data_IF_561415712324
#
_entry.id   IF_561415712324
#
_cell.length_a   1.000
_cell.length_b   1.000
_cell.length_c   1.000
_cell.angle_alpha   90.00
_cell.angle_beta   90.00
_cell.angle_gamma   90.00
#
_symmetry.space_group_name_H-M   'P 1'
#
loop_
_entity.id
_entity.type
_entity.pdbx_description
1 polymer ?
#
# COMPACT_ATOMS: atom_id res chain seq x y z
N UNK A 1 3.78 7.35 20.85
CA UNK A 1 5.11 6.64 21.72
C UNK A 1 4.94 6.30 22.45
N UNK A 2 4.53 5.16 23.15
CA UNK A 2 3.94 4.03 23.81
C UNK A 2 4.05 2.35 22.77
N UNK A 3 3.44 2.69 21.67
CA UNK A 3 3.44 1.93 20.74
C UNK A 3 4.32 0.84 20.15
N UNK A 4 5.22 1.40 20.06
CA UNK A 4 6.83 0.90 19.60
C UNK A 4 7.54 0.30 21.08
N UNK A 5 7.48 0.23 22.30
CA UNK A 5 7.77 -0.43 23.55
C UNK A 5 7.24 -1.95 22.99
N UNK A 6 8.50 -2.35 23.77
CA UNK A 6 9.04 -3.91 23.60
C UNK A 6 7.26 -4.60 24.55
N UNK A 7 6.68 -3.75 25.49
CA UNK A 7 6.00 -4.76 25.99
C UNK A 7 4.67 -4.90 25.40
N UNK A 8 4.56 -3.76 24.45
CA UNK A 8 2.93 -3.65 22.98
C UNK A 8 3.17 -3.81 22.16
N UNK A 9 4.69 -5.02 21.51
CA UNK A 9 4.77 -5.56 20.51
C UNK A 9 4.76 -6.87 20.90
N UNK A 10 3.75 -7.76 20.65
CA UNK A 10 3.43 -9.29 20.91
C UNK A 10 4.02 -10.43 19.53
N UNK A 11 5.20 -10.69 19.42
CA UNK A 11 5.23 -11.86 18.46
C UNK A 11 4.27 -13.07 18.98
N UNK A 12 3.53 -13.53 17.72
CA UNK A 12 2.39 -14.34 17.54
C UNK A 12 3.17 -15.99 16.52
N UNK A 13 3.43 -15.37 15.32
CA UNK A 13 3.68 -16.39 14.75
C UNK A 13 4.78 -16.40 14.13
N UNK A 14 5.92 -16.86 13.55
CA UNK A 14 6.46 -17.30 12.26
C UNK A 14 6.91 -18.97 11.23
N UNK A 15 6.89 -18.85 10.14
CA UNK A 15 7.08 -19.81 9.40
C UNK A 15 7.58 -19.65 8.34
N UNK A 16 8.94 -21.21 7.83
CA UNK A 16 9.34 -21.06 7.21
C UNK A 16 8.74 -21.97 5.66
N UNK A 17 7.46 -22.52 5.80
CA UNK A 17 6.43 -22.69 5.36
C UNK A 17 5.11 -22.26 4.86
N UNK A 18 4.64 -21.89 5.44
CA UNK A 18 3.27 -20.84 5.37
C UNK A 18 3.87 -19.45 5.23
N UNK A 19 2.80 -18.99 4.16
CA UNK A 19 2.56 -17.77 3.24
C UNK A 19 2.14 -16.46 4.34
N UNK A 20 2.66 -15.41 4.70
CA UNK A 20 1.96 -14.25 5.48
C UNK A 20 0.44 -14.06 5.05
N UNK A 21 -0.04 -14.92 4.32
CA UNK A 21 -2.11 -14.74 4.29
C UNK A 21 -1.96 -16.25 5.22
N UNK A 22 -1.57 -16.85 4.83
CA UNK A 22 -1.88 -18.55 5.64
C UNK A 22 -1.62 -18.12 7.03
N UNK A 23 -0.99 -17.91 7.76
CA UNK A 23 -0.50 -17.05 9.05
C UNK A 23 -1.86 -16.15 9.27
N UNK A 24 -2.05 -14.95 8.67
CA UNK A 24 -2.56 -14.00 8.70
C UNK A 24 -4.55 -14.82 8.92
N UNK A 25 -4.92 -15.63 8.04
CA UNK A 25 -5.89 -16.68 8.41
C UNK A 25 -5.95 -17.12 9.86
N UNK A 26 -5.09 -17.73 10.59
CA UNK A 26 -5.02 -17.65 11.88
C UNK A 26 -5.37 -16.77 12.74
N UNK A 27 -4.78 -15.62 12.64
CA UNK A 27 -4.73 -14.27 13.29
C UNK A 27 -6.37 -13.88 13.31
N UNK A 28 -6.71 -13.54 12.07
CA UNK A 28 -7.98 -13.20 12.41
C UNK A 28 -8.78 -14.06 12.58
N UNK A 29 -8.83 -15.48 12.90
CA UNK A 29 -9.91 -16.59 12.44
C UNK A 29 -9.73 -16.15 14.59
N UNK A 30 -8.76 -16.12 15.47
CA UNK A 30 -8.24 -15.76 16.60
C UNK A 30 -8.61 -13.86 17.33
N UNK A 31 -8.88 -13.32 15.92
CA UNK A 31 -9.04 -11.65 16.74
C UNK A 31 -10.60 -12.23 16.29
N UNK A 32 -11.87 -12.48 15.60
CA UNK A 32 -12.84 -12.74 15.16
C UNK A 32 -13.63 -13.30 16.33
N UNK A 33 -12.95 -14.79 16.66
CA UNK A 33 -13.04 -15.66 18.01
C UNK A 33 -12.91 -14.23 19.52
N UNK A 34 -12.36 -13.68 19.40
CA UNK A 34 -12.31 -13.03 20.62
C UNK A 34 -13.05 -11.92 20.44
N UNK A 35 -13.74 -11.24 19.32
CA UNK A 35 -14.54 -10.32 19.46
C UNK A 35 -15.69 -10.71 19.36
N UNK A 36 -16.03 -11.92 19.27
CA UNK A 36 -17.75 -13.13 19.17
C UNK A 36 -17.64 -13.01 20.33
N UNK A 37 -16.67 -14.18 21.54
CA UNK A 37 -17.05 -14.27 22.35
C UNK A 37 -16.64 -13.27 23.78
N UNK A 38 -16.02 -11.98 23.74
CA UNK A 38 -15.20 -11.51 24.39
C UNK A 38 -13.63 -12.63 25.03
N UNK A 39 -12.92 -11.30 25.88
CA UNK A 39 -11.95 -11.75 26.75
C UNK A 39 -11.64 -11.31 28.22
N UNK A 40 -12.11 -11.92 28.81
CA UNK A 40 -11.75 -11.93 30.56
C UNK A 40 -10.00 -11.96 30.64
N UNK A 41 -9.53 -10.49 31.20
CA UNK A 41 -8.60 -9.74 31.97
C UNK A 41 -8.24 -9.01 33.15
N UNK A 42 -7.33 -9.27 33.47
CA UNK A 42 -7.25 -8.65 34.34
C UNK A 42 -6.18 -7.19 34.29
N UNK A 43 -7.85 -6.04 35.20
CA UNK A 43 -7.02 -4.80 35.08
C UNK A 43 -5.93 -4.33 36.17
N UNK A 44 -4.90 -4.21 35.93
CA UNK A 44 -3.82 -4.01 37.18
C UNK A 44 -3.78 -2.93 37.59
N UNK A 45 -4.74 -1.48 37.64
CA UNK A 45 -5.12 -0.82 37.63
C UNK A 45 -5.94 -0.04 38.77
N UNK A 46 -7.02 -0.78 38.13
CA UNK A 46 -8.20 -0.80 38.94
C UNK A 46 -8.71 -2.13 40.08
N UNK A 47 -7.79 -2.91 39.68
CA UNK A 47 -7.95 -4.76 40.42
C UNK A 47 -8.93 -5.19 40.64
N UNK A 48 -9.43 -5.49 39.12
CA UNK A 48 -10.44 -5.99 38.67
C UNK A 48 -10.42 -6.51 37.46
N UNK A 49 -11.08 -7.72 37.61
CA UNK A 49 -11.65 -8.45 36.00
C UNK A 49 -12.35 -7.63 34.92
N UNK A 50 -11.36 -6.88 33.64
CA UNK A 50 -12.88 -6.35 33.07
C UNK A 50 -12.26 -7.46 32.06
N UNK A 51 -13.97 -6.77 31.08
CA UNK A 51 -14.31 -8.27 29.18
C UNK A 51 -13.92 -6.90 28.71
N UNK A 52 -12.75 -7.50 27.69
CA UNK A 52 -12.77 -7.19 26.58
C UNK A 52 -12.93 -7.59 24.88
N UNK A 53 -13.67 -6.60 24.28
CA UNK A 53 -13.80 -6.90 22.95
C UNK A 53 -12.93 -6.67 22.02
N UNK A 54 -11.46 -7.03 21.28
CA UNK A 54 -10.93 -6.58 20.68
C UNK A 54 -11.69 -6.43 18.97
N UNK A 55 -11.02 -5.61 18.44
CA UNK A 55 -11.48 -4.95 16.87
C UNK A 55 -10.20 -5.03 16.10
N UNK A 56 -10.24 -5.20 14.88
CA UNK A 56 -9.00 -4.63 14.22
C UNK A 56 -9.31 -3.17 13.60
N UNK A 57 -7.98 -2.24 14.14
CA UNK A 57 -8.48 -0.78 13.52
C UNK A 57 -7.44 -0.85 12.71
N UNK A 58 -6.18 -1.04 12.39
CA UNK A 58 -5.27 -1.06 10.95
C UNK A 58 -4.66 -2.17 10.92
N UNK A 59 -4.22 -2.27 9.57
CA UNK A 59 -2.83 -3.00 9.40
C UNK A 59 -1.85 -1.84 8.53
N UNK A 60 -0.35 -2.18 9.57
CA UNK A 60 0.45 -0.84 9.02
C UNK A 60 1.76 -2.35 8.37
N UNK A 61 2.20 -1.64 7.68
CA UNK A 61 3.62 -2.93 6.93
C UNK A 61 4.03 -2.27 5.94
N UNK A 62 5.24 -2.48 5.45
CA UNK A 62 6.16 -1.42 4.51
C UNK A 62 5.17 -1.84 2.87
N UNK A 63 5.86 -1.07 2.05
CA UNK A 63 5.20 -0.99 0.70
C UNK A 63 4.67 -3.00 0.26
N UNK A 64 5.69 -3.17 -0.08
CA UNK A 64 5.59 -4.80 -0.15
C UNK A 64 4.37 -5.92 0.46
N UNK A 65 4.68 -5.61 1.66
CA UNK A 65 3.20 -6.24 2.82
C UNK A 65 2.20 -5.46 2.70
N UNK A 66 1.73 -4.37 2.25
CA UNK A 66 0.96 -3.71 2.22
C UNK A 66 0.24 -4.17 1.05
N UNK A 67 0.72 -4.03 -0.23
CA UNK A 67 0.25 -4.96 -1.27
C UNK A 67 0.29 -6.34 -0.89
N UNK A 68 0.33 -7.24 -0.78
CA UNK A 68 0.23 -8.27 -0.10
C UNK A 68 -1.30 -8.36 0.55
N UNK A 69 -1.33 -7.77 2.00
CA UNK A 69 -2.32 -7.33 2.89
C UNK A 69 -3.53 -6.79 1.78
N UNK A 70 -3.49 -6.03 0.81
CA UNK A 70 -4.34 -5.84 -0.24
C UNK A 70 -4.23 -5.96 -1.35
N UNK A 71 -4.22 -7.78 -1.61
CA UNK A 71 -3.87 -8.15 -2.86
C UNK A 71 -4.19 -7.61 -4.04
N UNK A 72 -2.98 -6.86 -4.05
CA UNK A 72 -2.60 -6.01 -5.26
C UNK A 72 -1.09 -6.00 -6.01
N UNK A 73 -1.31 -6.20 -7.32
CA UNK A 73 -0.48 -7.07 -8.26
C UNK A 73 0.50 -5.81 -8.65
N UNK A 74 0.58 -4.47 -7.54
CA UNK A 74 1.90 -3.90 -7.54
C UNK A 74 1.80 -2.75 -8.82
N UNK A 75 2.92 -1.94 -9.11
CA UNK A 75 3.37 -0.60 -10.05
C UNK A 75 2.94 -1.07 -11.35
N UNK A 76 3.39 -2.17 -11.67
CA UNK A 76 3.35 -2.98 -13.19
C UNK A 76 1.90 -2.92 -13.67
N UNK A 77 0.90 -2.78 -12.93
CA UNK A 77 -0.63 -2.85 -13.46
C UNK A 77 -0.93 -1.84 -14.02
N UNK A 78 -1.93 -1.61 -14.72
CA UNK A 78 -2.73 -0.60 -15.11
C UNK A 78 -3.20 -0.04 -13.96
N UNK A 79 -4.05 -0.16 -13.06
CA UNK A 79 -4.27 0.11 -11.75
C UNK A 79 -3.58 -0.24 -10.67
N UNK A 80 -2.53 0.60 -10.30
CA UNK A 80 -1.34 0.03 -9.36
C UNK A 80 -1.62 0.82 -7.54
N UNK A 81 -2.71 1.57 -7.53
CA UNK A 81 -3.11 1.81 -6.19
C UNK A 81 -3.94 0.62 -5.72
N UNK A 82 -3.58 0.32 -4.33
CA UNK A 82 -4.70 -0.42 -3.45
C UNK A 82 -5.14 -0.02 -2.77
N UNK A 83 -5.92 1.49 -2.96
CA UNK A 83 -6.65 2.17 -2.35
C UNK A 83 -8.20 2.60 -3.46
N UNK A 84 -7.79 2.35 -4.41
CA UNK A 84 -8.45 3.33 -5.78
C UNK A 84 -8.22 2.96 -6.68
N UNK A 85 -9.34 3.11 -7.81
CA UNK A 85 -8.98 2.65 -9.54
C UNK A 85 -7.98 4.04 -10.19
N UNK A 86 -6.85 4.19 -9.27
CA UNK A 86 -5.97 5.00 -10.18
C UNK A 86 -5.03 4.41 -11.07
N UNK A 87 -4.56 5.21 -12.26
CA UNK A 87 -4.10 4.14 -13.46
C UNK A 87 -4.27 4.43 -14.74
N UNK A 88 -4.08 3.11 -15.03
CA UNK A 88 -4.49 3.37 -17.18
C UNK A 88 -3.04 2.43 -17.54
N UNK A 89 -3.45 2.49 -19.06
CA UNK A 89 -2.01 1.98 -19.43
C UNK A 89 -1.06 2.62 -19.39
N UNK A 90 0.15 1.59 -19.54
CA UNK A 90 1.67 2.51 -19.10
C UNK A 90 1.97 3.96 -19.76
N UNK A 91 1.62 3.54 -20.82
CA UNK A 91 2.02 4.72 -22.18
C UNK A 91 0.81 6.23 -21.83
N UNK A 92 -0.41 5.77 -21.32
CA UNK A 92 -1.17 6.92 -20.69
C UNK A 92 -0.62 7.52 -19.32
N UNK A 93 -0.05 6.68 -18.21
CA UNK A 93 0.55 6.93 -17.19
C UNK A 93 1.69 7.91 -17.47
N UNK A 94 2.02 7.54 -18.57
CA UNK A 94 3.70 8.41 -19.03
C UNK A 94 3.00 9.85 -19.39
N UNK A 95 2.48 9.68 -20.02
CA UNK A 95 1.56 11.26 -20.33
C UNK A 95 1.51 12.33 -19.98
N UNK A 96 1.75 13.37 -20.45
CA UNK A 96 1.28 14.19 -19.20
C UNK A 96 -0.17 14.69 -18.74
N UNK A 97 -1.35 14.38 -19.70
CA UNK A 97 -2.54 13.95 -18.86
C UNK A 97 -2.52 13.18 -17.86
N UNK A 98 -1.95 11.52 -18.20
CA UNK A 98 -2.09 10.56 -17.28
C UNK A 98 -1.70 11.00 -16.19
N UNK A 99 -0.15 11.53 -15.87
CA UNK A 99 1.11 11.43 -15.17
C UNK A 99 -0.37 12.58 -13.89
N UNK A 100 -0.55 13.37 -14.54
CA UNK A 100 -1.11 14.66 -14.09
C UNK A 100 -2.49 13.86 -13.20
N UNK A 101 -3.12 12.91 -13.83
CA UNK A 101 -4.47 12.56 -12.95
C UNK A 101 -3.80 11.66 -11.83
N UNK A 102 -2.67 11.08 -11.49
CA UNK A 102 -2.21 10.15 -10.55
C UNK A 102 -2.24 10.93 -9.70
N UNK A 103 -2.63 12.13 -9.25
CA UNK A 103 -2.24 13.43 -8.15
C UNK A 103 -3.90 14.03 -7.96
N UNK A 104 -4.57 13.52 -8.42
CA UNK A 104 -6.28 13.98 -8.86
C UNK A 104 -6.61 13.14 -7.09
N UNK A 105 -6.96 14.13 -6.16
CA UNK A 105 -7.80 13.72 -5.09
C UNK A 105 -9.42 13.24 -5.43
N UNK A 106 -9.77 12.25 -5.00
CA UNK A 106 -11.34 12.01 -4.68
C UNK A 106 -11.46 13.13 -3.91
N UNK A 107 -12.19 14.13 -5.09
CA UNK A 107 -13.16 15.42 -4.24
C UNK A 107 -14.56 14.93 -4.07
N UNK A 108 -14.99 14.58 -2.79
CA UNK A 108 -16.50 13.99 -2.89
C UNK A 108 -16.96 15.43 -1.85
N UNK A 109 -17.41 16.01 -3.20
CA UNK A 109 -17.59 17.47 -3.18
C UNK A 109 -16.68 18.57 -2.76
N UNK A 110 -16.10 19.37 -3.89
CA UNK A 110 -16.58 20.76 -4.31
C UNK A 110 -16.68 21.23 -5.77
N UNK A 111 -17.54 22.23 -5.75
CA UNK A 111 -18.19 22.58 -7.04
C UNK A 111 -16.87 23.10 -7.67
N UNK A 112 -17.05 23.34 -9.17
CA UNK A 112 -16.82 24.11 -10.13
C UNK A 112 -16.36 23.71 -11.48
N UNK A 113 -15.12 22.47 -11.40
CA UNK A 113 -14.92 22.29 -12.32
C UNK A 113 -15.16 19.99 -12.15
N UNK A 114 -16.23 19.37 -12.75
CA UNK A 114 -16.60 18.00 -12.30
C UNK A 114 -15.27 17.19 -12.55
N UNK A 115 -14.37 16.68 -11.73
CA UNK A 115 -13.59 15.84 -11.77
C UNK A 115 -14.52 14.16 -11.72
N UNK A 116 -13.89 13.69 -12.52
CA UNK A 116 -14.95 12.31 -12.38
C UNK A 116 -14.62 11.80 -11.03
N UNK A 117 -15.32 11.79 -9.81
CA UNK A 117 -15.05 10.81 -8.93
C UNK A 117 -14.19 9.57 -9.23
N UNK A 118 -12.65 9.59 -8.52
CA UNK A 118 -12.54 8.27 -8.81
C UNK A 118 -12.93 7.25 -7.70
N UNK A 119 -13.30 5.89 -7.66
CA UNK A 119 -13.72 5.06 -7.59
C UNK A 119 -12.61 4.39 -6.10
N UNK A 120 -13.28 4.29 -4.92
CA UNK A 120 -12.39 3.19 -3.90
C UNK A 120 -12.93 2.23 -4.46
N UNK A 121 -11.54 1.33 -3.80
CA UNK A 121 -11.55 -0.42 -3.94
C UNK A 121 -12.42 -0.86 -3.08
N UNK A 122 -13.17 -1.80 -3.08
CA UNK A 122 -13.67 -2.51 -1.57
C UNK A 122 -13.44 -4.12 -1.41
N UNK A 123 -13.48 -4.15 -0.33
CA UNK A 123 -12.94 -5.81 -0.40
C UNK A 123 -13.41 -6.71 -0.75
N UNK A 124 -15.25 -6.69 -1.04
CA UNK A 124 -16.03 -7.52 -1.83
C UNK A 124 -16.25 -7.39 -3.01
N UNK A 125 -15.56 -6.45 -3.98
CA UNK A 125 -15.23 -6.15 -5.34
C UNK A 125 -13.82 -6.62 -5.20
N UNK A 126 -12.91 -6.71 -4.59
CA UNK A 126 -11.22 -7.08 -5.02
C UNK A 126 -11.68 -9.05 -5.15
N UNK A 127 -12.32 -9.58 -3.62
CA UNK A 127 -12.82 -10.68 -4.11
C UNK A 127 -13.82 -11.23 -5.22
N UNK A 128 -14.17 -10.39 -5.75
CA UNK A 128 -15.05 -11.12 -6.82
C UNK A 128 -14.01 -11.31 -8.04
N UNK A 129 -13.04 -10.00 -8.43
CA UNK A 129 -11.97 -9.97 -9.08
C UNK A 129 -11.11 -11.59 -9.04
N UNK A 130 -10.52 -11.81 -7.92
CA UNK A 130 -10.01 -12.95 -7.42
C UNK A 130 -10.73 -14.19 -7.52
N UNK A 131 -12.43 -14.89 -7.27
CA UNK A 131 -13.04 -15.29 -8.49
C UNK A 131 -13.28 -15.63 -9.59
N UNK A 132 -13.29 -14.60 -9.98
CA UNK A 132 -13.30 -14.32 -11.06
C UNK A 132 -11.95 -15.00 -12.29
N UNK A 133 -11.09 -14.81 -11.69
CA UNK A 133 -9.49 -14.99 -11.64
C UNK A 133 -9.65 -16.61 -11.76
N UNK A 134 -10.28 -17.42 -11.18
CA UNK A 134 -10.49 -19.01 -10.92
C UNK A 134 -11.40 -18.99 -12.18
N UNK A 135 -12.32 -18.61 -12.38
CA UNK A 135 -12.97 -18.74 -13.50
C UNK A 135 -13.07 -18.58 -14.62
N UNK A 136 -11.61 -17.57 -14.81
CA UNK A 136 -10.72 -18.04 -16.26
C UNK A 136 -9.80 -18.34 -16.36
N UNK A 137 -9.25 -19.32 -15.38
CA UNK A 137 -8.18 -20.37 -15.18
C UNK A 137 -8.89 -21.40 -15.95
N UNK A 138 -10.19 -21.55 -15.92
CA UNK A 138 -11.20 -22.78 -16.43
C UNK A 138 -10.91 -22.61 -17.73
N UNK A 139 -10.43 -21.26 -18.42
CA UNK A 139 -10.46 -21.57 -20.44
C UNK A 139 -8.99 -21.99 -21.03
N UNK A 140 -9.51 -22.13 -21.95
CA UNK A 140 -8.02 -21.92 -23.21
C UNK A 140 -6.76 -21.18 -22.83
N UNK A 141 -6.32 -21.13 -23.03
CA UNK A 141 -4.96 -19.91 -22.97
C UNK A 141 -5.25 -19.13 -21.15
N UNK A 142 -5.60 -19.92 -20.28
CA UNK A 142 -6.01 -19.47 -19.19
C UNK A 142 -4.41 -18.81 -18.49
N UNK A 143 -3.21 -18.98 -18.78
CA UNK A 143 -2.32 -18.69 -18.87
C UNK A 143 -1.93 -16.94 -18.99
N UNK A 144 -2.48 -16.62 -20.51
CA UNK A 144 -2.31 -14.78 -20.62
C UNK A 144 -3.49 -14.53 -20.38
N UNK A 145 -4.24 -15.30 -20.01
CA UNK A 145 -5.73 -14.45 -19.80
C UNK A 145 -6.13 -13.82 -18.21
N UNK A 146 -5.04 -14.81 -17.32
CA UNK A 146 -5.17 -14.46 -15.68
C UNK A 146 -4.14 -13.31 -15.96
N UNK A 147 -2.77 -13.76 -16.36
CA UNK A 147 -1.85 -12.31 -16.51
C UNK A 147 -2.60 -11.13 -17.13
N UNK A 148 -3.48 -11.31 -18.23
CA UNK A 148 -4.10 -9.91 -18.74
C UNK A 148 -5.05 -9.43 -17.54
N UNK A 149 -5.47 -10.42 -17.04
CA UNK A 149 -6.70 -9.77 -15.66
C UNK A 149 -5.89 -9.09 -14.73
N UNK A 150 -5.10 -9.73 -14.21
CA UNK A 150 -3.91 -8.74 -13.61
C UNK A 150 -3.69 -7.56 -13.76
N UNK A 151 -3.11 -7.55 -14.91
CA UNK A 151 -2.58 -6.42 -15.51
C UNK A 151 -3.65 -5.28 -15.53
N UNK A 152 -4.67 -5.73 -15.98
CA UNK A 152 -5.91 -4.71 -16.47
C UNK A 152 -6.57 -4.26 -14.87
N UNK A 153 -6.87 -5.32 -13.90
CA UNK A 153 -7.50 -4.73 -12.75
C UNK A 153 -6.45 -4.59 -11.28
N UNK A 154 -5.27 -4.45 -11.45
CA UNK A 154 -4.36 -4.65 -10.16
C UNK A 154 -4.26 -5.88 -9.23
N UNK A 155 -4.84 -6.71 -9.28
CA UNK A 155 -5.30 -7.58 -8.35
C UNK A 155 -4.87 -8.65 -8.55
N UNK A 156 -4.30 -9.13 -7.89
CA UNK A 156 -3.07 -10.23 -7.56
C UNK A 156 -2.87 -10.69 -6.19
N UNK A 157 -3.60 -12.07 -6.09
CA UNK A 157 -3.52 -12.53 -4.57
C UNK A 157 -2.63 -13.95 -4.90
N UNK A 158 -1.75 -13.74 -3.86
CA UNK A 158 -0.76 -14.39 -3.63
C UNK A 158 -1.12 -16.04 -2.59
N UNK A 159 -1.97 -15.71 -2.11
CA UNK A 159 -2.72 -17.33 -1.45
C UNK A 159 -3.89 -18.37 -2.29
N UNK A 160 -4.13 -17.34 -3.10
CA UNK A 160 -5.10 -18.19 -4.28
C UNK A 160 -4.23 -18.73 -5.43
N UNK A 161 -2.67 -18.12 -5.67
CA UNK A 161 -1.80 -18.68 -6.54
C UNK A 161 -1.72 -19.86 -6.62
N UNK A 162 -0.85 -20.26 -6.10
CA UNK A 162 -0.94 -22.07 -6.16
C UNK A 162 -1.80 -22.66 -6.72
N UNK A 163 -3.10 -22.45 -6.57
CA UNK A 163 -4.48 -23.21 -6.75
C UNK A 163 -4.53 -23.27 -8.20
N UNK A 164 -4.44 -21.34 -8.43
CA UNK A 164 -4.62 -21.53 -9.86
C UNK A 164 -3.18 -22.02 -10.85
N UNK A 165 -1.84 -21.73 -10.28
CA UNK A 165 -1.15 -22.57 -11.20
C UNK A 165 -1.43 -23.40 -11.20
N UNK A 166 -1.74 -24.58 -10.46
CA UNK A 166 -2.28 -26.14 -10.65
C UNK A 166 -3.41 -26.14 -11.57
N UNK A 167 -4.40 -25.33 -11.80
CA UNK A 167 -5.62 -25.00 -12.66
C UNK A 167 -4.88 -24.52 -14.43
N UNK A 168 -4.00 -23.97 -14.54
CA UNK A 168 -3.67 -23.52 -15.35
C UNK A 168 -2.75 -24.82 -16.26
N UNK A 169 -1.85 -25.31 -15.13
CA UNK A 169 -1.15 -26.41 -15.90
C UNK A 169 -1.86 -27.73 -16.10
N UNK A 170 -3.26 -27.72 -15.19
CA UNK A 170 -3.86 -29.21 -15.84
C UNK A 170 -4.67 -28.54 -16.57
N UNK A 171 -5.22 -27.77 -16.86
CA UNK A 171 -5.36 -27.40 -18.19
C UNK A 171 -5.29 -27.27 -19.41
N UNK A 172 -3.30 -26.87 -19.22
CA UNK A 172 -2.74 -26.85 -20.31
C UNK A 172 -2.30 -28.21 -20.97
N UNK A 173 -2.25 -29.24 -20.13
CA UNK A 173 -2.21 -30.48 -20.28
C UNK A 173 -3.15 -31.34 -20.90
N UNK A 174 -4.59 -30.96 -20.35
CA UNK A 174 -5.89 -31.63 -21.11
C UNK A 174 -6.20 -31.05 -22.36
N UNK A 175 -5.82 -29.96 -22.53
CA UNK A 175 -5.78 -29.43 -23.88
C UNK A 175 -5.01 -29.81 -24.88
N UNK A 176 -3.62 -30.52 -24.90
CA UNK A 176 -2.68 -30.86 -25.03
C UNK A 176 -2.40 -32.33 -25.61
N UNK A 177 -3.26 -32.75 -27.34
CA UNK A 177 -2.62 -34.11 -27.54
C UNK A 177 -1.41 -35.04 -27.28
N UNK A 178 -1.68 -35.88 -26.61
CA UNK A 178 -0.48 -36.86 -26.77
C UNK A 178 -0.59 -37.44 -28.41
N UNK A 179 0.84 -38.11 -28.80
CA UNK A 179 0.64 -38.64 -30.28
C UNK A 179 -0.57 -39.75 -30.35
N UNK A 180 -1.66 -39.63 -30.77
CA UNK A 180 -2.32 -40.70 -31.13
C UNK A 180 -3.79 -40.05 -30.55
N UNK A 181 -4.11 -39.47 -29.61
CA UNK A 181 -5.15 -39.21 -28.65
C UNK A 181 -6.10 -37.83 -29.23
N UNK A 182 -7.44 -37.71 -28.86
CA UNK A 182 -8.20 -36.80 -29.77
C UNK A 182 -8.53 -35.70 -28.91
N UNK A 183 -8.06 -34.61 -28.88
CA UNK A 183 -8.31 -33.55 -27.98
C UNK A 183 -9.70 -33.67 -27.64
N UNK A 184 -9.92 -33.35 -26.00
CA UNK A 184 -10.95 -33.30 -25.03
C UNK A 184 -11.75 -32.18 -25.54
N UNK A 185 -12.82 -32.30 -25.77
CA UNK A 185 -13.37 -31.11 -26.01
C UNK A 185 -13.95 -29.79 -24.75
N UNK A 186 -13.68 -29.09 -25.13
CA UNK A 186 -13.81 -28.14 -23.89
C UNK A 186 -15.11 -28.18 -22.75
N UNK A 187 -16.13 -28.65 -23.04
CA UNK A 187 -16.75 -28.83 -21.85
C UNK A 187 -16.19 -29.95 -20.64
N UNK A 188 -15.42 -31.67 -21.71
CA UNK A 188 -15.25 -32.20 -20.62
C UNK A 188 -13.61 -31.80 -20.12
N UNK A 189 -13.30 -30.88 -20.69
CA UNK A 189 -11.83 -30.31 -19.75
C UNK A 189 -12.20 -29.22 -18.99
N UNK A 190 -13.56 -28.23 -19.04
CA UNK A 190 -14.34 -27.51 -18.12
C UNK A 190 -14.61 -28.37 -16.77
N UNK A 191 -15.19 -29.35 -17.25
CA UNK A 191 -16.17 -30.52 -15.85
C UNK A 191 -14.72 -31.21 -15.16
N UNK A 192 -13.37 -31.64 -15.99
CA UNK A 192 -12.64 -31.87 -15.42
C UNK A 192 -11.92 -31.11 -14.11
N UNK A 193 -11.56 -30.09 -14.67
CA UNK A 193 -11.33 -29.10 -13.95
C UNK A 193 -11.67 -28.46 -12.45
N UNK A 194 -12.88 -28.11 -13.04
CA UNK A 194 -13.98 -28.02 -11.61
C UNK A 194 -13.89 -29.59 -10.77
N UNK A 195 -13.42 -30.49 -10.80
CA UNK A 195 -13.62 -31.54 -10.20
C UNK A 195 -12.22 -31.44 -9.45
N UNK A 196 -11.15 -31.10 -10.55
CA UNK A 196 -9.76 -30.37 -9.35
C UNK A 196 -10.18 -29.77 -8.52
N UNK A 197 -10.39 -28.30 -9.02
CA UNK A 197 -10.61 -27.50 -7.82
C UNK A 197 -11.46 -27.96 -6.29
N UNK A 198 -12.42 -28.67 -7.05
CA UNK A 198 -13.27 -29.43 -5.92
C UNK A 198 -12.57 -29.99 -4.69
N UNK A 199 -11.37 -30.65 -5.71
CA UNK A 199 -10.88 -31.47 -4.51
C UNK A 199 -9.52 -30.67 -3.68
N UNK A 200 -9.30 -29.62 -4.52
CA UNK A 200 -8.09 -28.38 -4.10
C UNK A 200 -8.69 -27.56 -2.75
N UNK A 201 -10.03 -27.80 -2.99
CA UNK A 201 -11.10 -26.96 -2.24
C UNK A 201 -10.96 -27.81 -1.12
N UNK A 202 -10.94 -29.34 -0.61
CA UNK A 202 -11.01 -29.74 0.25
C UNK A 202 -12.37 -29.89 1.41
N UNK A 203 -13.62 -29.62 0.69
CA UNK A 203 -14.93 -29.26 1.55
C UNK A 203 -14.98 -27.40 1.64
N UNK A 204 -14.13 -26.70 1.64
CA UNK A 204 -13.91 -25.27 1.89
C UNK A 204 -14.49 -24.38 0.38
N UNK A 205 -14.64 -23.75 0.99
CA UNK A 205 -15.29 -22.10 -0.21
C UNK A 205 -14.32 -21.51 -0.70
N UNK A 206 -14.12 -20.62 -1.80
CA UNK A 206 -13.06 -20.36 -2.39
C UNK A 206 -13.16 -18.87 -1.70
N UNK A 207 -13.96 -18.43 -0.44
CA UNK A 207 -14.12 -17.03 -0.02
C UNK A 207 -12.97 -17.44 1.12
N UNK A 208 -12.54 -18.54 1.35
CA UNK A 208 -11.73 -19.69 2.70
C UNK A 208 -10.33 -19.18 1.97
N UNK A 209 -9.90 -19.51 0.54
CA UNK A 209 -9.07 -19.68 -0.23
C UNK A 209 -8.48 -18.43 -1.01
N UNK A 210 -8.70 -17.51 -0.64
CA UNK A 210 -8.18 -16.09 -1.11
C UNK A 210 -8.01 -15.37 0.10
N UNK A 211 -7.10 -14.27 0.12
CA UNK A 211 -7.06 -13.56 1.17
C UNK A 211 -7.86 -13.14 2.05
N UNK A 212 -7.82 -13.68 3.48
CA UNK A 212 -8.39 -13.47 4.45
C UNK A 212 -8.72 -12.14 5.00
N UNK A 213 -8.30 -11.44 4.44
CA UNK A 213 -8.60 -10.26 5.50
C UNK A 213 -9.64 -9.74 4.25
N UNK A 214 -9.99 -10.05 3.27
CA UNK A 214 -11.13 -9.40 2.73
C UNK A 214 -12.31 -9.05 3.05
N UNK A 215 -12.84 -10.35 3.78
CA UNK A 215 -13.52 -10.62 4.84
C UNK A 215 -13.74 -10.77 6.11
N UNK A 216 -12.94 -9.79 6.73
CA UNK A 216 -12.46 -9.56 7.92
C UNK A 216 -13.98 -8.23 8.63
N UNK A 217 -14.82 -8.68 9.34
CA UNK A 217 -15.38 -7.53 10.07
C UNK A 217 -14.81 -6.90 10.77
N UNK A 218 -15.18 -5.65 10.57
CA UNK A 218 -14.83 -3.85 10.99
C UNK A 218 -14.07 -3.55 10.19
N UNK A 219 -12.96 -3.76 9.92
CA UNK A 219 -11.63 -3.46 8.83
C UNK A 219 -12.07 -3.59 7.16
N UNK A 220 -11.78 -2.78 6.64
CA UNK A 220 -11.81 -2.28 5.00
C UNK A 220 -10.24 -2.29 5.03
N UNK A 221 -9.30 -3.45 4.56
CA UNK A 221 -7.86 -3.14 4.32
C UNK A 221 -7.96 -1.97 2.93
N UNK A 222 -8.57 -1.69 2.45
CA UNK A 222 -8.40 -0.49 1.23
C UNK A 222 -8.10 0.78 2.03
N UNK A 223 -8.96 1.05 2.83
CA UNK A 223 -8.91 2.21 3.92
C UNK A 223 -8.18 2.21 4.87
N UNK A 224 -8.07 1.06 5.84
CA UNK A 224 -7.35 0.43 6.89
C UNK A 224 -6.07 0.33 6.76
N UNK A 225 -5.81 0.49 5.91
CA UNK A 225 -4.01 0.10 5.72
C UNK A 225 -3.35 1.05 5.14
N UNK A 226 -2.86 1.88 6.43
CA UNK A 226 -1.94 3.42 5.96
C UNK A 226 -1.24 3.09 5.44
N UNK A 227 -1.00 4.44 4.50
CA UNK A 227 0.09 4.60 3.60
C UNK A 227 1.82 4.91 4.42
N UNK A 228 2.70 3.55 4.38
CA UNK A 228 3.75 4.18 4.60
C UNK A 228 4.55 5.65 4.18
N UNK A 229 4.66 6.18 5.26
CA UNK A 229 5.78 7.48 5.03
C UNK A 229 6.91 7.23 4.01
N UNK A 230 7.73 6.35 4.80
CA UNK A 230 9.11 6.42 4.62
C UNK A 230 9.43 6.11 3.20
N UNK A 231 8.84 5.04 2.06
CA UNK A 231 8.77 4.97 1.01
C UNK A 231 7.74 5.89 0.14
N UNK A 232 7.01 6.14 0.25
CA UNK A 232 5.95 6.82 -0.07
C UNK A 232 6.28 8.21 -0.39
N UNK A 233 7.03 8.76 0.88
CA UNK A 233 7.16 10.30 0.94
C UNK A 233 8.27 11.07 1.24
N UNK A 234 9.19 10.19 1.80
CA UNK A 234 10.43 10.84 2.48
C UNK A 234 11.82 10.04 1.33
N UNK A 235 11.50 8.69 0.54
CA UNK A 235 12.18 8.03 -0.32
C UNK A 235 11.71 8.11 -1.47
N UNK A 236 10.31 8.62 -1.81
CA UNK A 236 9.59 8.40 -3.10
C UNK A 236 9.75 10.11 -3.06
N UNK A 237 8.79 10.96 -2.80
CA UNK A 237 8.34 12.48 -3.00
C UNK A 237 10.08 13.36 -2.92
N UNK A 238 10.21 13.39 -1.40
CA UNK A 238 11.53 14.14 -0.98
C UNK A 238 12.56 14.24 -2.05
N UNK A 239 13.19 12.87 -1.97
CA UNK A 239 14.50 12.33 -2.95
C UNK A 239 14.15 12.61 -3.87
N UNK A 240 13.15 12.24 -4.57
CA UNK A 240 13.21 12.45 -6.13
C UNK A 240 13.36 14.46 -6.68
N UNK A 241 12.59 15.10 -5.54
CA UNK A 241 12.43 16.51 -5.31
C UNK A 241 13.81 16.85 -4.85
N UNK A 242 14.80 16.35 -4.06
CA UNK A 242 15.98 16.64 -3.37
C UNK A 242 16.79 16.21 -4.69
N UNK A 243 16.70 15.03 -5.51
CA UNK A 243 17.46 14.79 -6.77
C UNK A 243 17.49 15.85 -7.74
N UNK A 244 16.21 16.42 -7.84
CA UNK A 244 16.53 17.70 -9.18
C UNK A 244 16.68 18.64 -8.20
N UNK A 245 16.32 19.41 -7.14
CA UNK A 245 16.83 20.17 -6.85
C UNK A 245 18.44 20.69 -6.73
N UNK A 246 19.19 19.57 -5.94
CA UNK A 246 20.70 19.44 -6.33
C UNK A 246 21.45 19.54 -7.49
N UNK A 247 20.24 18.66 -8.88
CA UNK A 247 20.88 19.19 -9.98
C UNK A 247 20.91 20.53 -10.68
N UNK A 248 19.91 21.00 -10.33
CA UNK A 248 20.37 22.89 -10.38
C UNK A 248 20.85 23.56 -9.76
N UNK A 249 21.21 23.67 -8.71
CA UNK A 249 22.67 23.79 -7.67
C UNK A 249 23.67 23.52 -8.36
N UNK A 250 24.21 22.90 -8.86
CA UNK A 250 25.23 21.96 -9.48
C UNK A 250 25.51 22.52 -10.65
N UNK A 251 24.33 22.48 -11.56
CA UNK A 251 24.26 23.20 -13.09
C UNK A 251 24.58 24.74 -12.60
N UNK A 252 24.17 25.74 -11.76
CA UNK A 252 24.50 26.48 -11.55
C UNK A 252 25.53 27.16 -10.98
N UNK A 253 26.35 26.07 -10.46
CA UNK A 253 27.52 25.85 -9.77
C UNK A 253 27.41 26.90 -8.12
N UNK A 254 26.61 26.82 -7.59
CA UNK A 254 25.91 27.41 -6.53
C UNK A 254 26.13 26.75 -5.58
N UNK A 255 27.07 25.00 -5.38
CA UNK A 255 26.76 24.38 -4.02
C UNK A 255 27.51 24.66 -2.74
N UNK A 256 28.56 25.56 -3.35
CA UNK A 256 29.25 26.23 -2.47
C UNK A 256 28.49 27.11 -1.01
N UNK A 257 27.60 28.23 -1.64
CA UNK A 257 26.38 28.75 -1.27
C UNK A 257 25.76 27.90 -0.40
N UNK A 258 24.72 27.07 -1.46
CA UNK A 258 24.43 26.00 -0.99
C UNK A 258 24.64 25.31 0.90
N UNK A 259 25.99 25.16 0.53
CA UNK A 259 26.38 24.51 1.51
C UNK A 259 26.43 25.63 2.80
N UNK A 260 26.88 26.60 2.74
CA UNK A 260 26.98 27.72 3.66
C UNK A 260 25.59 28.29 4.53
N UNK A 261 24.44 28.20 3.12
CA UNK A 261 23.16 28.38 3.88
C UNK A 261 22.87 26.88 4.54
N UNK A 262 23.24 26.16 4.08
CA UNK A 262 22.71 24.90 4.86
C UNK A 262 23.71 25.00 6.19
N UNK A 263 24.60 24.83 6.60
CA UNK A 263 25.39 25.23 7.68
C UNK A 263 25.34 26.30 8.58
N UNK A 264 24.52 27.34 7.83
CA UNK A 264 24.41 28.54 9.15
C UNK A 264 23.01 27.95 9.63
N UNK A 265 21.96 27.13 9.43
CA UNK A 265 20.82 26.74 9.95
C UNK A 265 20.99 26.33 11.64
N UNK A 266 20.62 27.17 12.80
CA UNK A 266 20.19 26.74 13.87
C UNK A 266 19.96 25.56 13.85
N UNK A 267 21.06 24.23 14.48
CA UNK A 267 20.48 22.96 15.07
C UNK A 267 19.38 22.47 16.48
N UNK A 268 19.91 23.45 17.38
CA UNK A 268 19.27 23.23 18.87
C UNK A 268 17.69 23.34 18.43
N UNK A 269 17.17 23.82 17.44
CA UNK A 269 15.60 23.77 17.25
C UNK A 269 14.85 22.75 16.32
N UNK A 270 16.06 22.03 15.70
CA UNK A 270 15.44 20.65 14.95
C UNK A 270 15.57 19.93 15.71
N UNK A 271 14.19 19.41 15.94
CA UNK A 271 14.57 18.03 17.21
C UNK A 271 14.78 17.09 16.16
N UNK A 272 15.48 17.14 14.97
CA UNK A 272 16.44 15.59 14.50
C UNK A 272 17.89 15.78 14.67
N UNK A 273 18.46 14.33 14.15
CA UNK A 273 20.08 14.24 14.41
C UNK A 273 20.48 15.73 13.30
N UNK A 274 21.51 15.73 13.66
CA UNK A 274 22.52 16.92 12.94
C UNK A 274 22.45 16.81 11.55
N UNK A 275 21.99 18.01 10.94
CA UNK A 275 21.95 18.71 9.55
C UNK A 275 23.60 18.92 9.39
N UNK A 276 24.44 17.70 9.13
CA UNK A 276 25.91 18.17 9.20
C UNK A 276 25.98 18.35 7.49
N UNK A 277 26.55 19.86 7.35
CA UNK A 277 26.63 20.00 5.53
C UNK A 277 27.13 19.64 4.98
N UNK A 278 28.67 19.10 5.50
CA UNK A 278 29.38 18.41 4.48
C UNK A 278 29.27 17.15 4.06
N UNK A 279 28.33 16.41 4.96
CA UNK A 279 27.84 14.94 4.81
C UNK A 279 26.29 15.01 4.03
N UNK A 280 25.59 16.24 3.83
CA UNK A 280 24.75 16.41 2.77
C UNK A 280 25.22 16.06 1.47
N UNK A 281 26.47 17.32 1.52
CA UNK A 281 27.09 18.07 0.16
C UNK A 281 27.81 16.58 -0.45
N UNK A 282 28.68 15.71 0.51
CA UNK A 282 29.59 14.70 -0.32
C UNK A 282 28.68 13.83 -0.34
N UNK A 283 27.24 13.37 0.40
CA UNK A 283 26.96 12.23 0.35
C UNK A 283 25.78 12.44 -0.11
N UNK A 284 25.01 13.29 -1.31
CA UNK A 284 23.90 13.81 -1.61
C UNK A 284 23.12 12.59 -2.25
N UNK A 285 23.48 11.80 -2.59
CA UNK A 285 23.06 10.71 -3.35
C UNK A 285 22.40 9.37 -2.43
N UNK A 286 23.48 9.60 -1.33
CA UNK A 286 23.18 7.89 -0.02
C UNK A 286 22.57 8.21 1.05
N UNK A 287 21.44 9.48 1.07
CA UNK A 287 21.04 10.03 2.27
C UNK A 287 19.51 9.34 2.69
N UNK A 288 19.52 8.96 3.83
CA UNK A 288 18.74 8.37 4.59
C UNK A 288 17.29 8.74 4.78
N UNK A 289 16.62 7.95 5.15
CA UNK A 289 15.40 8.72 6.06
C UNK A 289 15.10 9.74 6.75
N UNK A 290 16.14 10.06 7.97
CA UNK A 290 16.43 10.95 8.86
C UNK A 290 17.06 12.19 8.08
N UNK A 291 17.51 12.25 7.02
CA UNK A 291 18.17 13.43 6.24
C UNK A 291 17.37 13.60 5.44
N UNK A 292 16.31 13.25 4.70
CA UNK A 292 15.10 13.75 3.96
C UNK A 292 14.19 14.15 5.00
N UNK A 293 13.88 13.99 5.87
CA UNK A 293 13.23 14.49 7.02
C UNK A 293 13.27 15.95 7.37
N UNK A 294 14.62 15.93 7.77
CA UNK A 294 15.30 17.17 8.38
C UNK A 294 14.91 18.18 7.10
N UNK A 295 15.73 17.59 5.74
CA UNK A 295 15.63 19.00 4.49
C UNK A 295 14.50 18.79 4.38
N UNK A 296 13.51 17.97 4.71
CA UNK A 296 12.24 18.69 3.64
C UNK A 296 11.22 20.00 4.78
N UNK A 297 11.74 20.00 6.46
CA UNK A 297 11.73 20.92 7.15
C UNK A 297 12.21 22.46 6.83
N UNK A 298 13.90 22.19 6.17
CA UNK A 298 14.49 23.68 6.15
C UNK A 298 14.54 24.07 5.03
N UNK A 299 14.35 23.11 3.44
CA UNK A 299 15.25 23.40 2.57
C UNK A 299 14.46 25.02 1.80
N UNK A 300 13.21 25.06 1.65
CA UNK A 300 12.40 26.58 1.57
C UNK A 300 13.35 27.50 1.45
N UNK A 301 13.89 27.97 2.75
CA UNK A 301 15.10 28.61 3.65
C UNK A 301 16.65 28.54 3.10
N UNK A 302 16.83 27.37 2.76
CA UNK A 302 18.29 27.04 1.86
C UNK A 302 18.45 27.26 0.89
N UNK A 303 17.66 27.15 -0.38
CA UNK A 303 17.62 27.20 -1.61
C UNK A 303 16.87 28.78 -2.31
N UNK A 304 16.55 29.09 -1.14
CA UNK A 304 16.10 30.81 -1.36
C UNK A 304 17.10 31.67 -2.43
N UNK A 305 16.41 32.18 -3.51
CA UNK A 305 17.93 32.76 -4.28
C UNK A 305 18.22 32.04 -4.85
N UNK A 306 18.89 30.16 -4.76
CA UNK A 306 19.22 29.47 -5.84
C UNK A 306 19.10 28.49 -6.97
N UNK A 307 17.73 28.86 -6.55
CA UNK A 307 16.89 27.48 -7.48
C UNK A 307 15.78 28.42 -8.02
N UNK A 308 15.02 28.48 -9.22
CA UNK A 308 13.73 28.80 -9.91
C UNK A 308 12.67 28.79 -8.71
N UNK A 309 11.58 29.97 -8.98
CA UNK A 309 11.09 30.04 -7.51
C UNK A 309 9.68 28.64 -7.33
N UNK A 310 9.14 27.98 -8.63
CA UNK A 310 8.66 26.81 -8.56
C UNK A 310 9.15 25.75 -7.71
N UNK A 311 10.74 25.77 -7.23
CA UNK A 311 11.58 24.94 -7.07
C UNK A 311 11.56 24.98 -5.78
N UNK A 312 11.39 26.50 -5.09
CA UNK A 312 11.03 27.00 -3.72
C UNK A 312 9.72 26.27 -3.15
N UNK A 313 8.90 27.02 -3.99
CA UNK A 313 7.17 26.22 -4.21
C UNK A 313 7.04 25.43 -3.80
N UNK A 314 7.37 24.02 -4.42
CA UNK A 314 7.68 22.95 -4.10
C UNK A 314 7.56 22.28 -3.18
N UNK A 315 9.32 22.75 -2.46
CA UNK A 315 9.68 22.81 -0.91
C UNK A 315 8.62 23.28 -0.30
N UNK A 316 8.25 24.44 -0.27
CA UNK A 316 6.93 24.93 1.16
C UNK A 316 6.02 23.56 0.84
N UNK A 317 5.51 23.24 -0.09
CA UNK A 317 4.43 22.67 0.07
C UNK A 317 4.60 21.35 0.04
N UNK A 318 6.40 20.81 0.18
CA UNK A 318 6.74 19.20 0.92
C UNK A 318 6.71 19.72 2.40
N UNK A 319 6.97 20.54 2.97
CA UNK A 319 7.03 21.13 4.24
C UNK A 319 6.25 21.28 5.12
N UNK A 320 4.93 21.84 4.33
CA UNK A 320 3.38 21.85 4.78
C UNK A 320 3.26 20.16 4.72
N UNK A 321 3.28 19.61 3.77
CA UNK A 321 2.83 18.01 3.87
C UNK A 321 3.50 17.20 4.85
N UNK A 322 4.75 17.11 4.95
CA UNK A 322 5.48 16.82 5.92
C UNK A 322 4.90 16.90 7.38
N UNK A 323 4.68 18.30 7.56
CA UNK A 323 3.84 18.70 9.28
C UNK A 323 2.36 18.34 9.59
N UNK A 324 1.74 18.38 8.54
CA UNK A 324 0.56 17.20 8.42
C UNK A 324 0.46 15.51 8.71
N UNK A 325 1.58 15.07 7.99
CA UNK A 325 1.92 13.70 8.30
C UNK A 325 2.59 12.94 9.29
N UNK A 326 3.06 14.14 10.71
CA UNK A 326 4.31 13.99 11.32
C UNK A 326 2.78 14.51 12.73
N UNK A 327 1.91 14.90 12.31
CA UNK A 327 0.77 15.64 13.53
C UNK A 327 0.25 14.56 14.30
N UNK A 328 0.52 14.42 14.97
CA UNK A 328 -0.24 12.97 15.98
C UNK A 328 -1.50 12.95 16.88
N UNK A 329 -1.82 14.24 16.76
CA UNK A 329 -2.55 14.83 17.92
C UNK A 329 -3.56 15.31 16.96
N UNK A 330 -4.78 15.17 17.71
CA UNK A 330 -5.86 15.66 16.93
C UNK A 330 -6.70 16.67 18.32
N UNK A 331 -5.84 18.28 18.58
CA UNK A 331 -6.56 18.26 20.02
C UNK A 331 -8.01 18.90 19.89
N UNK A 332 -8.68 19.35 18.33
CA UNK A 332 -9.71 18.94 18.40
C UNK A 332 -10.92 18.20 17.66
N UNK A 333 -10.74 16.64 18.27
CA UNK A 333 -11.81 15.92 17.49
C UNK A 333 -12.76 16.23 16.87
N UNK A 334 -13.92 16.61 17.77
CA UNK A 334 -15.36 17.04 17.55
C UNK A 334 -15.40 17.91 15.92
N UNK A 335 -14.23 19.08 15.90
CA UNK A 335 -14.10 20.38 14.60
C UNK A 335 -13.56 19.18 13.49
N UNK A 336 -13.00 17.80 13.94
CA UNK A 336 -12.44 16.81 12.67
C UNK A 336 -13.22 16.04 12.29
N UNK A 337 -14.57 15.63 12.89
CA UNK A 337 -15.38 14.70 12.30
C UNK A 337 -16.19 15.62 11.70
N UNK A 338 -16.69 17.07 12.05
CA UNK A 338 -17.53 17.89 11.26
C UNK A 338 -16.95 18.42 9.85
N UNK A 339 -15.63 18.11 9.88
CA UNK A 339 -14.88 18.58 8.64
C UNK A 339 -14.57 17.58 7.84
N UNK A 340 -14.07 16.43 8.57
CA UNK A 340 -13.53 14.80 8.05
C UNK A 340 -14.00 13.82 8.05
N UNK A 341 -15.33 13.36 7.79
CA UNK A 341 -16.18 12.69 6.98
C UNK A 341 -15.42 11.71 5.97
N UNK A 342 -14.40 12.74 5.69
CA UNK A 342 -14.09 12.35 3.57
C UNK A 342 -12.08 11.91 4.11
N UNK A 343 -11.82 11.96 5.24
CA UNK A 343 -10.18 11.44 5.01
C UNK A 343 -9.66 11.44 6.53
N UNK A 344 -9.85 10.00 6.92
CA UNK A 344 -8.61 9.87 8.19
C UNK A 344 -7.68 8.80 7.57
N UNK A 345 -6.26 9.65 7.16
CA UNK A 345 -5.00 9.19 7.30
C UNK A 345 -4.71 8.88 8.96
N UNK A 346 -4.94 7.68 9.63
CA UNK A 346 -4.67 7.14 10.85
C UNK A 346 -3.59 6.83 10.49
N UNK A 347 -2.10 7.50 11.05
CA UNK A 347 -0.71 6.85 10.72
C UNK A 347 -0.50 6.31 12.11
#
# INVERSE_FOLDING_TARGET
EMLDQEFHVHFISSSPHASPMELMRAVKESIMRAAETGMIAWDCRDEEEVFLIPNGLFHTGDNPMQAEICSQGGLNCNYFCRTCHVGGTKDYKESDSGYCTLFEVHAFHSTVFEPVPRSLRTPAEMANVIKNQFSIAMLPGAAEKVKTSVSMTGVWDTLSLNILQKLIEMGKRLHKCGTGSTPMQEPDVKMELEVELATLLDGQTLDDMINPLLGMTGVNIHLDTPTEILHTILLGVVKYFWGQTIFLIEKAKLLKIFHSCLDSIEREVLNAPSLNADYICNYKGSLIRKHFKSLAQVMPFVIYDLVPQSVVDGWTIIGELVVFLWHMQIDNLEVYLVSSINVILLC
#
